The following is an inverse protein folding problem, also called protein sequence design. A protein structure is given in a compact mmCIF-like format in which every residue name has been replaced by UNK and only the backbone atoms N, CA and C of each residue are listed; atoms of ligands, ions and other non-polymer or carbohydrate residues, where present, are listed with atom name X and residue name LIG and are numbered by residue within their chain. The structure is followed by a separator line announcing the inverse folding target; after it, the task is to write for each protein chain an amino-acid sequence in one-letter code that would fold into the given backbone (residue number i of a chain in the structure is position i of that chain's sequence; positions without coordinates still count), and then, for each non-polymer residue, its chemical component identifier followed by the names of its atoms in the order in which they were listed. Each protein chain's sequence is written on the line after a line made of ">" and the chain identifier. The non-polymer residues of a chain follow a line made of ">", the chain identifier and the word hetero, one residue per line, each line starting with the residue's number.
data_IF_376250480272
#
_entry.id   IF_376250480272
#
_cell.length_a   1.000
_cell.length_b   1.000
_cell.length_c   1.000
_cell.angle_alpha   90.00
_cell.angle_beta   90.00
_cell.angle_gamma   90.00
#
_symmetry.space_group_name_H-M   'P 1'
#
loop_
_entity.id
_entity.type
_entity.pdbx_description
1 polymer ?
#
# COMPACT_ATOMS: atom_id res chain seq x y z
N UNK A 1 20.82 51.67 -1.38
CA UNK A 1 21.15 50.49 -2.06
C UNK A 1 20.85 49.58 -1.08
N UNK A 2 20.59 48.24 -1.30
CA UNK A 2 20.79 46.95 -0.27
C UNK A 2 21.76 45.97 -0.60
N UNK A 3 22.92 45.75 -0.14
CA UNK A 3 23.60 44.73 -0.18
C UNK A 3 22.81 43.45 -0.82
N UNK A 4 23.67 42.42 -1.92
CA UNK A 4 23.39 41.38 -2.60
C UNK A 4 24.29 40.18 -2.27
N UNK A 5 24.05 39.04 -2.71
CA UNK A 5 25.23 38.22 -2.63
C UNK A 5 26.71 38.29 -3.75
N UNK A 6 26.16 39.16 -4.27
CA UNK A 6 26.92 39.53 -5.30
C UNK A 6 26.79 41.16 -5.92
N UNK A 7 27.26 42.01 -5.23
CA UNK A 7 27.41 43.36 -5.55
C UNK A 7 26.20 44.03 -4.98
N UNK A 8 25.13 45.42 -5.40
CA UNK A 8 24.30 45.78 -5.01
C UNK A 8 23.22 45.93 -5.56
N UNK A 9 21.74 46.14 -4.88
CA UNK A 9 20.48 46.24 -5.73
C UNK A 9 19.84 47.54 -5.29
N UNK A 10 19.41 48.17 -6.25
CA UNK A 10 18.57 49.53 -6.11
C UNK A 10 16.84 48.71 -5.45
N UNK A 11 16.50 49.64 -4.83
CA UNK A 11 15.46 49.76 -3.65
C UNK A 11 14.51 49.43 -4.35
N UNK A 12 14.32 50.02 -6.02
CA UNK A 12 13.16 49.42 -6.23
C UNK A 12 12.60 47.78 -6.95
N UNK A 13 14.68 47.51 -7.47
CA UNK A 13 14.76 45.98 -7.56
C UNK A 13 14.21 44.68 -6.46
N UNK A 14 15.09 45.90 -5.20
CA UNK A 14 14.96 44.71 -3.89
C UNK A 14 13.41 44.67 -3.58
N UNK A 15 12.40 45.47 -3.87
CA UNK A 15 11.00 45.35 -3.48
C UNK A 15 10.29 44.01 -4.80
N UNK A 16 10.65 44.13 -5.19
CA UNK A 16 9.73 43.28 -6.78
C UNK A 16 10.61 41.76 -6.42
N UNK A 17 11.54 41.66 -6.26
CA UNK A 17 12.75 40.52 -6.25
C UNK A 17 12.58 39.88 -4.44
N UNK A 18 11.44 39.58 -3.99
CA UNK A 18 11.00 38.38 -2.48
C UNK A 18 11.71 37.28 -4.22
N UNK A 19 12.89 36.47 -3.65
CA UNK A 19 12.69 35.53 -4.40
C UNK A 19 11.85 34.42 -3.71
N UNK A 20 10.75 34.28 -4.33
CA UNK A 20 10.22 33.21 -3.79
C UNK A 20 11.14 31.97 -4.38
N UNK A 21 11.46 31.55 -3.13
CA UNK A 21 12.28 30.48 -3.17
C UNK A 21 11.15 29.44 -3.01
N UNK A 22 10.93 29.37 -4.13
CA UNK A 22 9.95 27.84 -4.12
C UNK A 22 10.90 26.71 -3.34
N UNK A 23 10.76 26.73 -2.08
CA UNK A 23 11.57 25.53 -1.31
C UNK A 23 10.84 24.24 -2.16
N UNK A 24 12.08 23.88 -2.64
CA UNK A 24 11.83 22.33 -3.08
C UNK A 24 10.99 21.75 -1.87
N UNK A 25 9.81 21.95 -2.46
CA UNK A 25 8.72 21.01 -1.59
C UNK A 25 9.29 19.33 -1.23
N UNK A 26 9.81 19.49 -0.17
CA UNK A 26 10.53 17.99 0.26
C UNK A 26 9.09 18.10 0.90
N UNK A 27 8.43 16.92 -0.31
CA UNK A 27 7.83 16.30 -0.36
C UNK A 27 7.77 15.06 0.36
N UNK A 28 8.53 15.48 1.56
CA UNK A 28 9.35 13.99 2.43
C UNK A 28 7.93 13.16 2.43
N UNK A 29 8.29 12.36 2.16
CA UNK A 29 8.02 10.74 1.91
C UNK A 29 7.40 10.34 3.85
N UNK A 30 7.56 11.72 4.52
CA UNK A 30 7.01 11.21 6.10
C UNK A 30 5.59 11.99 6.07
N UNK A 31 4.71 10.53 6.43
CA UNK A 31 3.49 10.45 6.20
C UNK A 31 2.82 11.58 7.63
N UNK A 32 1.94 12.59 7.35
CA UNK A 32 1.06 13.30 8.26
C UNK A 32 0.69 12.33 9.07
N UNK A 33 1.36 12.26 10.70
CA UNK A 33 0.77 11.19 11.53
C UNK A 33 -0.44 11.31 12.13
N UNK A 34 -1.63 12.56 11.96
CA UNK A 34 -2.63 13.02 12.41
C UNK A 34 -3.88 11.73 12.14
N UNK A 35 -3.97 11.44 11.01
CA UNK A 35 -4.57 10.56 10.23
C UNK A 35 -4.82 9.28 9.90
N UNK A 36 -4.09 8.45 10.23
CA UNK A 36 -3.75 7.51 9.78
C UNK A 36 -3.75 5.47 10.77
N UNK A 37 -5.39 6.01 11.35
CA UNK A 37 -5.62 5.14 12.33
C UNK A 37 -6.02 3.54 12.08
N UNK A 38 -5.83 3.50 10.41
CA UNK A 38 -6.71 2.33 10.15
C UNK A 38 -5.34 2.03 9.82
N UNK A 39 -4.36 2.31 9.75
CA UNK A 39 -2.76 1.47 9.32
C UNK A 39 -2.55 1.09 10.60
N UNK A 40 -2.45 2.07 11.46
CA UNK A 40 -1.65 1.80 12.53
C UNK A 40 -2.65 0.45 13.08
N UNK A 41 -4.12 0.42 13.31
CA UNK A 41 -5.01 -0.66 13.82
C UNK A 41 -4.63 -2.11 12.68
N UNK A 42 -4.10 -1.71 11.31
CA UNK A 42 -3.67 -2.93 10.74
C UNK A 42 -2.48 -3.76 11.55
N UNK A 43 -1.67 -2.54 10.96
CA UNK A 43 -0.15 -2.46 11.82
C UNK A 43 -0.35 -3.91 13.19
N UNK A 44 -0.64 -3.26 13.91
CA UNK A 44 -0.94 -3.78 15.72
C UNK A 44 -1.98 -5.38 15.88
N UNK A 45 -3.01 -5.37 14.69
CA UNK A 45 -3.63 -6.84 14.41
C UNK A 45 -3.07 -7.92 13.72
N UNK A 46 -1.85 -7.46 12.73
CA UNK A 46 -0.90 -8.78 11.81
C UNK A 46 0.24 -8.33 13.11
N UNK A 47 0.82 -7.78 14.02
CA UNK A 47 1.31 -8.06 14.89
C UNK A 47 1.01 -8.77 15.85
N UNK A 48 -0.20 -8.73 16.54
CA UNK A 48 -0.85 -9.57 17.51
C UNK A 48 -0.83 -11.02 16.87
N UNK A 49 -1.96 -11.04 15.66
CA UNK A 49 -1.73 -12.33 14.99
C UNK A 49 -0.83 -13.30 15.19
N UNK A 50 0.35 -12.69 14.75
CA UNK A 50 1.82 -13.30 14.64
C UNK A 50 2.58 -13.50 15.83
N UNK A 51 1.95 -13.33 16.74
CA UNK A 51 2.18 -13.32 18.50
C UNK A 51 1.27 -14.79 18.81
N UNK A 52 0.01 -14.52 18.58
CA UNK A 52 -0.65 -16.29 18.64
C UNK A 52 -0.18 -16.89 17.57
N UNK A 53 0.49 -17.19 16.58
CA UNK A 53 0.98 -17.98 15.52
C UNK A 53 2.08 -18.76 16.42
N UNK A 54 2.99 -17.74 17.04
CA UNK A 54 4.35 -17.97 17.67
C UNK A 54 3.71 -18.94 19.31
N UNK A 55 2.34 -19.08 19.46
CA UNK A 55 1.86 -19.77 20.68
C UNK A 55 1.08 -20.81 20.34
N UNK A 56 0.54 -20.69 19.56
CA UNK A 56 -1.05 -21.80 18.62
C UNK A 56 0.15 -22.62 17.74
N UNK A 57 1.33 -22.01 16.98
CA UNK A 57 1.73 -22.93 16.04
C UNK A 57 0.91 -23.05 14.75
N UNK A 58 1.41 -24.32 14.37
CA UNK A 58 0.44 -24.91 13.11
C UNK A 58 -0.88 -25.03 13.04
N UNK A 59 -1.94 -24.45 14.18
CA UNK A 59 -3.07 -24.52 14.18
C UNK A 59 -3.74 -23.58 13.65
N UNK A 60 -3.07 -21.83 13.26
CA UNK A 60 -3.86 -21.05 12.84
C UNK A 60 -2.88 -20.93 10.94
N UNK A 61 -1.98 -21.86 10.70
CA UNK A 61 -1.38 -21.61 9.73
C UNK A 61 -2.68 -22.52 9.01
N UNK A 62 -2.90 -23.94 9.22
CA UNK A 62 -3.48 -25.19 8.74
C UNK A 62 -4.63 -24.66 8.95
N UNK A 63 -5.72 -24.14 9.57
CA UNK A 63 -7.02 -23.93 9.65
C UNK A 63 -7.46 -22.28 8.44
N UNK A 64 -6.29 -21.45 8.92
CA UNK A 64 -6.62 -19.75 8.14
C UNK A 64 -5.25 -19.58 6.97
N UNK A 65 -4.67 -20.28 6.72
CA UNK A 65 -3.93 -19.89 5.28
C UNK A 65 -4.50 -20.24 4.31
N UNK A 66 -4.67 -19.79 3.26
CA UNK A 66 -4.96 -19.88 1.82
C UNK A 66 -4.58 -20.89 1.19
N UNK A 67 -5.51 -22.14 1.40
CA UNK A 67 -5.00 -23.58 0.44
C UNK A 67 -6.10 -23.65 -0.21
N UNK A 68 -5.69 -24.11 -1.68
CA UNK A 68 -6.88 -23.93 -2.51
C UNK A 68 -7.75 -25.08 -2.24
N UNK A 69 -6.78 -26.35 -2.20
CA UNK A 69 -8.31 -27.56 -1.96
C UNK A 69 -9.48 -27.40 -1.11
N UNK A 70 -8.58 -26.53 0.34
CA UNK A 70 -10.08 -26.22 1.06
C UNK A 70 -10.69 -25.31 0.87
N UNK A 71 -10.58 -24.69 0.19
CA UNK A 71 -11.08 -23.03 -0.45
C UNK A 71 -12.45 -23.60 -1.85
N UNK A 72 -11.78 -24.80 -2.58
CA UNK A 72 -12.66 -25.32 -2.78
C UNK A 72 -14.09 -26.49 -2.39
N UNK A 73 -13.37 -26.89 -1.16
CA UNK A 73 -14.65 -27.32 -0.21
C UNK A 73 -14.88 -26.51 0.67
N UNK A 74 -15.61 -25.10 0.07
CA UNK A 74 -16.13 -24.10 1.03
C UNK A 74 -15.57 -23.39 2.29
N UNK A 75 -13.98 -23.55 2.30
CA UNK A 75 -13.40 -22.77 3.14
C UNK A 75 -12.98 -21.24 2.59
N UNK A 76 -14.11 -20.66 2.21
CA UNK A 76 -14.35 -19.09 1.71
C UNK A 76 -13.63 -18.23 2.51
N UNK A 77 -13.41 -18.35 4.21
CA UNK A 77 -12.80 -17.31 4.86
C UNK A 77 -11.36 -17.05 4.59
N UNK A 78 -10.36 -18.16 4.27
CA UNK A 78 -9.21 -18.13 3.85
C UNK A 78 -8.67 -17.54 3.27
N UNK A 79 -9.61 -17.18 2.08
CA UNK A 79 -8.84 -15.70 1.34
C UNK A 79 -8.98 -13.93 1.85
N UNK A 80 -9.62 -14.56 3.15
CA UNK A 80 -8.95 -13.18 3.59
C UNK A 80 -8.28 -13.10 4.91
N UNK A 81 -8.51 -14.24 5.57
CA UNK A 81 -7.83 -15.13 6.99
C UNK A 81 -6.10 -15.18 6.64
N UNK A 82 -5.65 -15.64 5.15
CA UNK A 82 -4.61 -16.07 5.15
C UNK A 82 -3.74 -14.47 4.67
N UNK A 83 -3.72 -13.29 4.83
CA UNK A 83 -3.50 -12.03 4.74
C UNK A 83 -3.04 -11.52 6.18
N UNK A 84 -3.68 -12.06 6.88
CA UNK A 84 -2.80 -12.15 8.58
C UNK A 84 -2.07 -12.95 8.97
N UNK A 85 -1.76 -13.70 8.53
CA UNK A 85 -0.68 -15.15 8.80
C UNK A 85 0.27 -14.38 8.21
N UNK A 86 1.97 -14.89 8.94
CA UNK A 86 3.12 -14.53 8.06
C UNK A 86 4.21 -15.64 8.50
N UNK A 87 4.72 -16.73 7.64
CA UNK A 87 5.89 -16.90 7.39
C UNK A 87 6.86 -17.11 8.74
N UNK A 88 7.74 -15.72 8.64
CA UNK A 88 8.52 -15.63 9.59
C UNK A 88 8.68 -14.03 9.93
N UNK A 89 9.32 -13.67 11.19
CA UNK A 89 9.67 -12.24 11.48
C UNK A 89 9.90 -11.36 10.58
N UNK A 90 10.86 -11.65 9.79
CA UNK A 90 11.40 -10.96 8.44
C UNK A 90 10.31 -10.74 7.22
N UNK A 91 9.36 -11.53 7.49
CA UNK A 91 8.34 -11.28 6.64
C UNK A 91 7.49 -10.30 7.12
N UNK A 92 6.87 -10.32 8.11
CA UNK A 92 5.88 -9.37 9.24
C UNK A 92 6.50 -8.20 9.28
N UNK A 93 7.61 -8.36 9.58
CA UNK A 93 8.32 -7.13 9.41
C UNK A 93 8.69 -6.08 8.42
N UNK A 94 8.66 -6.74 7.10
CA UNK A 94 8.78 -6.24 6.19
C UNK A 94 7.64 -5.36 5.50
N UNK A 95 6.56 -6.24 5.65
CA UNK A 95 4.72 -6.38 5.57
C UNK A 95 4.70 -5.33 6.71
N UNK A 96 5.15 -4.97 7.57
CA UNK A 96 4.33 -3.92 8.80
C UNK A 96 4.81 -2.78 8.22
N UNK A 97 6.44 -2.79 8.09
CA UNK A 97 6.95 -1.72 7.22
C UNK A 97 6.48 -0.93 6.15
N UNK A 98 6.10 -1.87 5.21
CA UNK A 98 5.75 -1.27 3.91
C UNK A 98 4.41 -0.21 4.13
N UNK A 99 3.50 -1.31 5.33
CA UNK A 99 1.79 -0.86 5.70
C UNK A 99 2.13 0.42 6.06
N UNK A 100 3.25 0.58 6.60
CA UNK A 100 3.39 1.68 7.72
C UNK A 100 3.38 3.00 6.77
N UNK A 101 4.50 2.86 5.94
CA UNK A 101 4.60 4.02 5.39
C UNK A 101 3.95 4.07 3.79
N UNK A 102 3.11 3.05 3.31
CA UNK A 102 2.81 3.53 2.23
C UNK A 102 1.25 3.71 2.75
N UNK A 103 0.75 2.83 3.65
CA UNK A 103 -0.46 3.06 3.59
C UNK A 103 -0.74 4.43 4.82
N UNK A 104 0.41 4.80 5.65
CA UNK A 104 -0.01 5.75 6.21
C UNK A 104 -0.51 6.94 5.62
N UNK A 105 0.68 7.04 4.21
CA UNK A 105 0.60 7.78 3.40
C UNK A 105 -0.74 8.14 2.61
N UNK A 106 -1.29 7.02 2.02
CA UNK A 106 -2.35 6.49 1.12
C UNK A 106 -3.64 6.88 1.55
N UNK A 107 -3.44 6.09 3.45
CA UNK A 107 -4.89 6.75 3.79
C UNK A 107 -4.90 8.10 3.99
N UNK A 108 -3.57 8.87 4.48
CA UNK A 108 -3.90 10.64 4.79
C UNK A 108 -4.59 11.43 3.33
N UNK A 109 -4.12 10.57 2.01
CA UNK A 109 -4.41 11.28 0.97
C UNK A 109 -6.10 10.82 0.91
N UNK A 110 -6.91 9.92 1.22
CA UNK A 110 -8.23 8.97 0.28
C UNK A 110 -9.05 9.05 1.60
N UNK A 111 -8.64 9.38 2.93
CA UNK A 111 -9.15 8.93 4.51
C UNK A 111 -9.17 7.81 4.34
N UNK A 112 -9.65 7.34 5.90
CA UNK A 112 -9.87 5.85 6.59
C UNK A 112 -10.85 4.94 5.90
N UNK A 113 -11.76 5.46 5.10
CA UNK A 113 -13.03 4.56 4.61
C UNK A 113 -12.23 4.17 3.31
N UNK A 114 -11.89 5.08 2.41
CA UNK A 114 -11.59 4.55 1.27
C UNK A 114 -10.11 3.38 1.25
N UNK A 115 -9.29 3.66 2.08
CA UNK A 115 -8.07 2.99 2.64
C UNK A 115 -8.47 1.56 2.72
N UNK A 116 -9.23 1.48 3.82
CA UNK A 116 -10.04 -0.28 4.24
C UNK A 116 -10.72 -0.54 3.18
N UNK A 117 -11.41 0.20 2.36
CA UNK A 117 -12.08 -0.68 0.99
C UNK A 117 -10.80 -1.32 -0.18
N UNK A 118 -9.94 0.05 -0.17
CA UNK A 118 -8.52 -0.72 -1.49
C UNK A 118 -7.98 -1.94 -0.66
N UNK A 119 -7.61 -1.45 0.54
CA UNK A 119 -6.94 -2.94 1.74
C UNK A 119 -7.53 -4.06 1.07
N UNK A 120 -9.04 -4.22 1.83
CA UNK A 120 -9.58 -5.56 2.12
C UNK A 120 -9.97 -5.83 0.44
N UNK A 121 -9.84 -5.10 -0.32
CA UNK A 121 -10.26 -5.73 -1.96
C UNK A 121 -9.04 -6.07 -2.57
N UNK A 122 -8.01 -5.31 -2.08
CA UNK A 122 -6.67 -5.66 -3.08
C UNK A 122 -6.34 -6.94 -2.45
N UNK A 123 -6.13 -7.11 -1.21
CA UNK A 123 -6.27 -8.63 -0.16
C UNK A 123 -7.20 -9.88 -0.83
N UNK A 124 -8.20 -9.58 -1.03
CA UNK A 124 -9.14 -10.28 -1.64
C UNK A 124 -8.85 -10.15 -3.55
N UNK A 125 -8.49 -9.55 -3.81
CA UNK A 125 -7.68 -9.71 -5.59
C UNK A 125 -6.60 -10.90 -5.48
N UNK A 126 -5.27 -10.57 -4.61
CA UNK A 126 -4.55 -11.01 -4.61
C UNK A 126 -5.15 -12.44 -4.12
N UNK A 127 -5.59 -12.99 -3.16
CA UNK A 127 -5.78 -14.24 -2.57
C UNK A 127 -6.75 -14.67 -3.56
N UNK A 128 -7.21 -13.97 -4.53
CA UNK A 128 -8.14 -14.88 -5.73
C UNK A 128 -7.08 -15.22 -6.84
N UNK A 129 -6.20 -14.44 -7.19
CA UNK A 129 -4.99 -14.45 -8.23
C UNK A 129 -4.29 -15.73 -7.56
N UNK A 130 -4.07 -16.00 -6.42
CA UNK A 130 -3.24 -16.94 -5.80
C UNK A 130 -4.32 -18.41 -6.11
N UNK A 131 -5.54 -18.23 -5.55
CA UNK A 131 -6.27 -19.86 -5.67
C UNK A 131 -6.27 -19.89 -7.15
N UNK A 132 -6.21 -19.41 -8.23
CA UNK A 132 -6.68 -19.90 -9.17
C UNK A 132 -5.02 -19.99 -10.02
N UNK A 133 -4.34 -19.47 -9.90
CA UNK A 133 -2.90 -19.35 -10.49
C UNK A 133 -1.95 -20.10 -9.87
N UNK A 134 -1.79 -20.26 -8.10
CA UNK A 134 -0.75 -21.08 -7.88
C UNK A 134 -0.90 -22.59 -7.78
N UNK A 135 -0.07 -23.41 -7.60
CA UNK A 135 -0.37 -25.14 -7.76
C UNK A 135 -1.15 -25.46 -6.45
N UNK A 136 -2.19 -26.18 -7.63
CA UNK A 136 -2.95 -26.52 -6.48
C UNK A 136 -2.46 -26.98 -5.02
N UNK A 137 -1.78 -27.52 -4.23
CA UNK A 137 -1.19 -27.91 -3.01
C UNK A 137 -0.36 -26.66 -2.23
N UNK A 138 -0.56 -25.79 -2.34
CA UNK A 138 0.53 -24.33 -1.96
C UNK A 138 -0.61 -24.15 -1.15
N UNK A 139 0.50 -23.75 -0.49
CA UNK A 139 -0.47 -22.98 1.06
C UNK A 139 0.70 -21.31 0.42
N UNK A 140 -0.38 -20.32 0.64
CA UNK A 140 0.02 -18.73 0.77
C UNK A 140 -0.79 -17.69 1.73
N UNK A 141 0.34 -17.31 2.33
CA UNK A 141 0.06 -16.19 3.59
C UNK A 141 0.61 -14.72 2.99
N UNK A 142 0.00 -14.03 3.69
CA UNK A 142 0.82 -12.63 4.20
C UNK A 142 0.11 -11.42 3.55
N UNK A 143 0.03 -10.14 4.16
CA UNK A 143 -0.72 -9.17 3.66
C UNK A 143 -0.28 -8.89 2.62
N UNK A 144 0.89 -9.43 2.30
CA UNK A 144 1.69 -8.47 1.27
C UNK A 144 0.80 -8.43 -0.29
N UNK A 145 -0.36 -9.42 -0.28
CA UNK A 145 -1.20 -9.17 -1.73
C UNK A 145 -2.34 -7.87 -1.37
N UNK A 146 -2.43 -7.49 -0.40
CA UNK A 146 -3.15 -6.39 0.48
C UNK A 146 -1.88 -4.94 -0.04
N UNK A 147 -0.57 -5.24 0.43
CA UNK A 147 0.09 -4.17 0.31
C UNK A 147 0.89 -3.61 -0.95
N UNK A 148 0.60 -4.67 -1.75
CA UNK A 148 0.93 -4.42 -3.29
C UNK A 148 -0.55 -3.64 -4.15
N UNK A 149 -1.60 -3.56 -3.06
CA UNK A 149 -2.66 -3.17 -4.08
C UNK A 149 -2.38 -1.65 -3.49
N UNK A 150 -1.86 -1.59 -2.57
CA UNK A 150 -2.00 0.44 -1.99
C UNK A 150 -0.46 0.78 -2.79
N UNK A 151 0.40 -0.24 -3.27
CA UNK A 151 1.37 0.69 -3.44
C UNK A 151 0.80 0.88 -4.90
N UNK A 152 -0.21 -0.06 -5.70
CA UNK A 152 -1.00 0.15 -6.57
C UNK A 152 -1.95 1.60 -6.88
N UNK A 153 -2.70 1.76 -5.54
CA UNK A 153 -3.79 2.47 -5.53
C UNK A 153 -2.67 3.89 -5.42
N UNK A 154 -1.68 3.97 -4.81
CA UNK A 154 -0.72 4.90 -4.57
C UNK A 154 -0.40 5.49 -5.95
N UNK A 155 0.61 4.54 -6.87
CA UNK A 155 0.32 4.79 -8.05
C UNK A 155 -0.57 5.89 -8.71
N UNK A 156 -1.60 5.46 -8.75
CA UNK A 156 -2.85 5.81 -9.26
C UNK A 156 -3.52 7.16 -8.79
N UNK A 157 -3.54 7.20 -7.50
CA UNK A 157 -3.04 8.56 -6.87
C UNK A 157 -2.61 9.27 -7.24
N UNK A 158 -1.04 9.31 -7.45
CA UNK A 158 -0.16 9.74 -6.70
C UNK A 158 -0.29 10.62 -8.35
N UNK A 159 0.02 9.91 -9.83
CA UNK A 159 -0.24 10.28 -10.98
C UNK A 159 -1.58 11.87 -10.83
N UNK A 160 -2.77 11.30 -10.80
CA UNK A 160 -4.03 11.80 -10.75
C UNK A 160 -3.29 13.42 -9.81
N UNK A 161 -2.96 13.22 -8.74
CA UNK A 161 -2.59 14.48 -7.78
C UNK A 161 -1.48 14.95 -8.59
N UNK A 162 -0.45 14.61 -9.16
CA UNK A 162 0.75 15.07 -9.89
C UNK A 162 1.91 14.88 -8.62
N UNK A 163 1.48 13.84 -8.17
CA UNK A 163 2.91 13.66 -6.80
C UNK A 163 4.18 13.14 -7.86
N UNK A 164 5.16 12.93 -7.08
CA UNK A 164 6.54 12.16 -7.41
C UNK A 164 6.19 10.60 -6.93
N UNK A 165 6.30 9.94 -8.22
CA UNK A 165 5.77 8.16 -7.85
C UNK A 165 6.69 6.98 -8.22
N UNK A 166 7.78 7.92 -8.60
CA UNK A 166 9.25 7.25 -8.96
C UNK A 166 9.72 6.34 -8.21
N UNK A 167 10.24 6.79 -6.81
CA UNK A 167 10.28 5.58 -5.49
C UNK A 167 9.31 4.18 -5.21
N UNK A 168 7.92 4.73 -5.50
CA UNK A 168 6.83 3.64 -5.28
C UNK A 168 6.90 2.74 -6.21
N UNK A 169 7.23 3.39 -7.91
CA UNK A 169 7.13 2.58 -8.64
C UNK A 169 8.86 1.84 -8.66
N UNK A 170 9.94 2.47 -8.64
CA UNK A 170 10.84 1.45 -8.50
C UNK A 170 10.70 0.23 -7.27
N UNK A 171 10.09 0.43 -6.36
CA UNK A 171 9.59 -0.10 -4.99
C UNK A 171 8.66 -1.60 -5.74
N UNK A 172 7.89 -1.20 -6.23
CA UNK A 172 6.53 -2.58 -6.89
C UNK A 172 7.90 -2.99 -7.78
N UNK A 173 8.79 -2.39 -8.55
CA UNK A 173 9.20 -3.21 -10.16
C UNK A 173 10.24 -4.15 -8.92
N UNK A 174 11.15 -3.45 -7.68
CA UNK A 174 11.82 -4.83 -7.32
C UNK A 174 11.39 -5.76 -6.64
N UNK A 175 9.98 -5.59 -5.92
CA UNK A 175 9.36 -6.31 -5.15
C UNK A 175 8.81 -7.50 -6.01
N UNK A 176 8.20 -7.23 -7.69
CA UNK A 176 7.69 -7.62 -8.41
C UNK A 176 9.29 -8.75 -9.01
N UNK A 177 10.43 -8.08 -9.07
CA UNK A 177 11.21 -9.11 -9.71
C UNK A 177 11.60 -9.83 -8.69
N UNK A 178 12.07 -9.59 -7.31
CA UNK A 178 12.40 -10.49 -5.85
C UNK A 178 11.07 -11.47 -6.02
N UNK A 179 10.03 -11.34 -6.06
CA UNK A 179 9.02 -12.73 -6.27
C UNK A 179 9.28 -13.04 -7.53
N UNK A 180 9.46 -13.36 -8.28
CA UNK A 180 9.94 -14.42 -9.75
C UNK A 180 11.10 -15.20 -9.16
N UNK A 181 12.46 -14.33 -8.64
CA UNK A 181 13.32 -14.86 -8.02
C UNK A 181 13.65 -16.00 -7.24
N UNK A 182 13.00 -15.58 -6.10
CA UNK A 182 12.82 -15.78 -4.55
C UNK A 182 12.05 -17.38 -4.58
N UNK A 183 12.30 -18.21 -4.24
CA UNK A 183 10.80 -19.47 -3.92
C UNK A 183 10.62 -18.49 -2.83
N UNK A 184 9.42 -19.40 -2.58
CA UNK A 184 8.49 -18.87 -1.41
C UNK A 184 7.60 -17.70 -1.18
N UNK A 185 7.91 -16.90 -2.34
CA UNK A 185 6.94 -15.71 -2.51
C UNK A 185 6.30 -15.96 -3.67
N UNK A 186 4.62 -15.53 -2.83
CA UNK A 186 3.01 -15.78 -3.94
C UNK A 186 3.38 -14.53 -4.91
N UNK A 187 4.14 -14.40 -5.94
CA UNK A 187 3.80 -13.11 -6.85
C UNK A 187 2.52 -12.76 -7.16
N UNK A 188 2.11 -13.88 -7.31
CA UNK A 188 0.45 -14.42 -8.08
C UNK A 188 -0.20 -13.23 -7.51
N UNK A 189 -0.73 -13.80 -5.92
CA UNK A 189 -1.05 -12.92 -4.95
C UNK A 189 -0.70 -11.42 -4.83
N UNK A 190 0.73 -10.90 -5.25
CA UNK A 190 1.48 -9.72 -5.82
C UNK A 190 0.98 -9.20 -6.99
N UNK A 191 0.67 -9.35 -7.84
CA UNK A 191 -0.07 -9.06 -8.99
C UNK A 191 -1.45 -8.71 -9.03
N UNK A 192 -1.80 -9.77 -8.48
CA UNK A 192 -3.52 -9.36 -8.22
C UNK A 192 -3.90 -8.50 -7.43
N UNK A 193 -3.70 -8.52 -6.69
CA UNK A 193 -3.72 -7.46 -5.18
C UNK A 193 -3.24 -5.65 -5.95
N UNK A 194 -2.00 -5.70 -6.57
CA UNK A 194 -2.06 -4.39 -7.42
C UNK A 194 -2.58 -4.47 -8.37
N UNK A 195 -3.19 -5.27 -9.32
CA UNK A 195 -4.11 -4.95 -10.20
C UNK A 195 -5.49 -4.56 -9.32
N UNK A 196 -5.29 -5.14 -8.69
CA UNK A 196 -7.08 -4.87 -7.99
C UNK A 196 -6.63 -3.50 -7.06
N UNK A 197 -6.32 -3.16 -6.31
CA UNK A 197 -5.99 -2.02 -5.85
C UNK A 197 -5.53 -0.43 -6.65
N UNK A 198 -5.19 -1.25 -8.04
CA UNK A 198 -5.32 0.43 -8.84
C UNK A 198 -6.05 0.04 -9.68
N UNK A 199 -7.46 -0.32 -9.64
CA UNK A 199 -8.68 -0.69 -10.27
C UNK A 199 -9.74 0.42 -9.15
N UNK A 200 -9.75 -0.26 -7.98
CA UNK A 200 -10.31 -0.02 -7.12
C UNK A 200 -9.85 2.11 -6.73
N UNK A 201 -8.47 2.58 -6.79
CA UNK A 201 -8.19 3.39 -6.36
C UNK A 201 -9.09 4.35 -7.78
N UNK A 202 -8.84 3.98 -8.80
CA UNK A 202 -9.01 4.67 -10.19
C UNK A 202 -10.46 4.77 -10.19
N UNK A 203 -11.26 3.91 -10.01
CA UNK A 203 -13.21 4.02 -9.57
C UNK A 203 -12.89 4.88 -8.91
N UNK A 204 -12.90 4.64 -7.07
CA UNK A 204 -13.17 5.67 -6.31
C UNK A 204 -12.94 7.09 -6.46
N UNK A 205 -11.65 7.34 -7.17
CA UNK A 205 -11.61 8.55 -7.40
C UNK A 205 -12.37 9.51 -8.80
N UNK A 206 -12.52 8.00 -10.22
CA UNK A 206 -13.76 9.26 -10.46
C UNK A 206 -14.84 9.00 -10.10
N UNK A 207 -15.57 8.59 -8.62
CA UNK A 207 -16.87 8.39 -8.70
C UNK A 207 -16.87 9.62 -8.00
N UNK A 208 -16.03 10.09 -7.24
CA UNK A 208 -15.91 11.71 -6.37
C UNK A 208 -15.61 12.69 -7.32
N UNK A 209 -14.94 12.82 -7.77
CA UNK A 209 -14.87 13.50 -9.40
C UNK A 209 -16.48 13.64 -10.41
N UNK A 210 -17.00 12.73 -10.67
CA UNK A 210 -18.45 12.71 -11.22
C UNK A 210 -19.60 13.56 -10.50
N UNK A 211 -19.10 13.30 -8.74
CA UNK A 211 -20.44 14.28 -7.89
C UNK A 211 -19.83 15.68 -7.92
N UNK A 212 -18.63 15.71 -8.02
CA UNK A 212 -18.46 17.37 -7.69
C UNK A 212 -18.65 18.06 -9.01
N UNK A 213 -18.94 17.35 -10.25
CA UNK A 213 -19.19 18.42 -11.78
C UNK A 213 -20.55 18.54 -11.63
N UNK A 214 -21.49 17.30 -10.78
CA UNK A 214 -22.73 17.29 -11.10
C UNK A 214 -23.12 18.14 -9.76
N UNK A 215 -22.74 19.12 -9.36
CA UNK A 215 -23.15 19.60 -8.02
C UNK A 215 -22.48 21.71 -8.75
N UNK A 216 -22.08 21.53 -9.64
CA UNK A 216 -21.75 23.21 -10.37
C UNK A 216 -22.64 23.23 -11.66
#
# INVERSE_FOLDING_TARGET
>A
MRSASIGYQCPECASDSTPVIRGISKNSFIPNQENNQATKFLSITLISIYVAQFVLGDILISNFALFAPSVSTGQWWRLITAGFLHGSILHLLFNVYILWVIGSQLESIVGNVKFIIIYFLSLLGGSLASYWFSPFGSYSIGASGAIFGLMGAMLVVGRKKRLDISQIAVLVILNVVIGFVLSGIDWRAHLGGLAAGSLIAWVLLNATWLKEKNQQ
#
